data_IF_209143956702
#
_entry.id   IF_209143956702
#
_cell.length_a   1.000
_cell.length_b   1.000
_cell.length_c   1.000
_cell.angle_alpha   90.00
_cell.angle_beta   90.00
_cell.angle_gamma   90.00
#
_symmetry.space_group_name_H-M   'P 1'
#
loop_
_entity.id
_entity.type
_entity.pdbx_description
1 polymer ?
2 water ?
#
# COMPACT_ATOMS: atom_id res chain seq x y z
N UNK A 23 20.98 8.81 6.32
CA UNK A 23 20.40 7.92 5.32
C UNK A 23 19.03 8.41 4.86
N UNK A 24 18.82 8.45 3.54
CA UNK A 24 17.53 8.88 3.01
C UNK A 24 16.47 7.82 3.29
N UNK A 25 15.24 8.30 3.52
CA UNK A 25 14.13 7.45 3.92
C UNK A 25 13.14 7.27 2.77
N UNK A 26 12.25 6.31 2.95
CA UNK A 26 11.11 6.12 2.06
C UNK A 26 9.86 6.53 2.84
N UNK A 27 9.11 7.49 2.30
CA UNK A 27 7.91 8.00 2.96
C UNK A 27 6.69 7.35 2.33
N UNK A 28 5.77 6.86 3.17
CA UNK A 28 4.47 6.39 2.70
C UNK A 28 3.39 7.30 3.31
N UNK A 29 2.57 7.88 2.43
CA UNK A 29 1.48 8.77 2.82
C UNK A 29 0.18 8.00 2.63
N UNK A 30 -0.61 7.88 3.69
CA UNK A 30 -1.91 7.26 3.53
C UNK A 30 -2.55 6.93 4.86
N UNK A 31 -3.21 5.80 4.92
CA UNK A 31 -4.11 5.45 6.02
C UNK A 31 -3.46 4.52 7.04
N UNK A 32 -3.83 4.72 8.31
CA UNK A 32 -3.62 3.74 9.37
C UNK A 32 -4.97 3.40 9.99
N UNK A 33 -5.18 2.13 10.31
CA UNK A 33 -6.33 1.67 11.07
C UNK A 33 -5.83 0.66 12.08
N UNK A 34 -6.71 0.33 13.03
CA UNK A 34 -6.54 -0.84 13.87
C UNK A 34 -7.35 -1.97 13.25
N UNK A 35 -6.68 -3.09 12.94
CA UNK A 35 -7.36 -4.29 12.50
C UNK A 35 -7.59 -5.22 13.69
N UNK A 36 -8.84 -5.60 13.90
CA UNK A 36 -9.22 -6.58 14.91
C UNK A 36 -9.43 -7.90 14.16
N UNK A 37 -8.52 -8.84 14.34
CA UNK A 37 -8.44 -10.03 13.51
C UNK A 37 -9.00 -11.23 14.26
N UNK A 38 -9.89 -11.96 13.60
CA UNK A 38 -10.46 -13.20 14.11
C UNK A 38 -10.08 -14.32 13.15
N UNK A 39 -9.33 -15.29 13.63
CA UNK A 39 -8.92 -16.43 12.82
C UNK A 39 -9.85 -17.58 13.15
N UNK A 40 -10.54 -18.10 12.13
CA UNK A 40 -11.53 -19.15 12.27
C UNK A 40 -11.20 -20.30 11.32
N UNK A 41 -11.70 -21.49 11.64
CA UNK A 41 -11.65 -22.59 10.68
C UNK A 41 -12.96 -22.80 9.96
N UNK A 42 -14.01 -22.08 10.34
CA UNK A 42 -15.28 -22.06 9.62
C UNK A 42 -15.84 -20.64 9.68
N UNK A 43 -16.39 -20.18 8.56
CA UNK A 43 -16.97 -18.85 8.53
C UNK A 43 -18.14 -18.80 9.51
N UNK A 44 -18.27 -17.73 10.30
CA UNK A 44 -19.28 -17.73 11.36
C UNK A 44 -20.68 -17.79 10.82
N UNK A 45 -21.49 -18.65 11.44
CA UNK A 45 -22.92 -18.71 11.16
C UNK A 45 -23.62 -17.56 11.87
N UNK A 46 -24.46 -16.83 11.13
CA UNK A 46 -25.20 -15.71 11.68
C UNK A 46 -26.06 -16.15 12.86
N UNK A 47 -26.11 -15.31 13.89
CA UNK A 47 -26.95 -15.52 15.07
C UNK A 47 -26.40 -16.58 16.00
N UNK A 48 -25.10 -16.88 15.90
CA UNK A 48 -24.44 -17.83 16.78
C UNK A 48 -23.29 -17.15 17.51
N UNK A 49 -22.80 -17.83 18.54
CA UNK A 49 -21.67 -17.37 19.34
C UNK A 49 -20.66 -18.49 19.38
N UNK A 50 -19.47 -18.26 18.81
CA UNK A 50 -18.54 -19.35 18.55
C UNK A 50 -17.11 -18.92 18.86
N UNK A 51 -16.29 -19.93 19.12
CA UNK A 51 -14.91 -19.73 19.56
C UNK A 51 -13.99 -19.66 18.34
N UNK A 52 -13.09 -18.69 18.35
CA UNK A 52 -12.10 -18.55 17.29
C UNK A 52 -10.91 -19.45 17.58
N UNK A 53 -10.14 -19.72 16.52
CA UNK A 53 -8.84 -20.34 16.72
C UNK A 53 -7.88 -19.38 17.41
N UNK A 54 -7.94 -18.10 17.05
CA UNK A 54 -7.12 -17.08 17.68
C UNK A 54 -7.69 -15.72 17.31
N UNK A 55 -7.31 -14.72 18.10
CA UNK A 55 -7.69 -13.33 17.87
C UNK A 55 -6.49 -12.46 18.20
N UNK A 56 -6.37 -11.33 17.49
CA UNK A 56 -5.31 -10.38 17.80
C UNK A 56 -5.67 -9.01 17.25
N UNK A 57 -5.01 -8.00 17.82
CA UNK A 57 -4.96 -6.65 17.27
C UNK A 57 -3.76 -6.56 16.32
N UNK A 58 -3.93 -5.82 15.24
CA UNK A 58 -2.84 -5.62 14.29
C UNK A 58 -3.00 -4.26 13.66
N UNK A 59 -1.92 -3.48 13.61
CA UNK A 59 -1.94 -2.22 12.88
C UNK A 59 -2.18 -2.53 11.40
N UNK A 60 -3.00 -1.70 10.76
CA UNK A 60 -3.33 -1.85 9.35
C UNK A 60 -3.41 -0.53 8.60
N UNK A 61 -4.06 -0.55 7.43
CA UNK A 61 -4.03 0.56 6.49
C UNK A 61 -2.98 0.33 5.41
N UNK A 62 -3.27 0.68 4.15
CA UNK A 62 -2.37 0.31 3.07
C UNK A 62 -0.98 0.93 3.25
N UNK A 63 -0.91 2.24 3.40
CA UNK A 63 0.41 2.88 3.53
C UNK A 63 1.10 2.44 4.80
N UNK A 64 0.34 2.28 5.88
CA UNK A 64 0.89 1.81 7.14
C UNK A 64 1.49 0.42 7.01
N UNK A 65 0.78 -0.51 6.36
CA UNK A 65 1.32 -1.85 6.14
C UNK A 65 2.55 -1.83 5.26
N UNK A 66 2.55 -0.97 4.23
CA UNK A 66 3.73 -0.88 3.38
C UNK A 66 4.95 -0.44 4.17
N UNK A 67 4.77 0.49 5.13
CA UNK A 67 5.88 0.87 6.01
C UNK A 67 6.38 -0.32 6.82
N UNK A 68 5.47 -1.14 7.34
CA UNK A 68 5.89 -2.31 8.09
C UNK A 68 6.79 -3.20 7.25
N UNK A 69 6.38 -3.46 6.01
CA UNK A 69 7.15 -4.34 5.13
C UNK A 69 8.47 -3.72 4.72
N UNK A 70 8.48 -2.42 4.38
CA UNK A 70 9.74 -1.74 4.07
C UNK A 70 10.72 -1.85 5.22
N UNK A 71 10.25 -1.60 6.45
CA UNK A 71 11.12 -1.70 7.61
C UNK A 71 11.65 -3.13 7.80
N UNK A 72 10.79 -4.14 7.63
CA UNK A 72 11.23 -5.51 7.79
C UNK A 72 12.29 -5.88 6.75
N UNK A 73 12.16 -5.34 5.53
CA UNK A 73 13.16 -5.55 4.48
C UNK A 73 14.46 -4.79 4.73
N UNK A 74 14.47 -3.84 5.68
CA UNK A 74 15.69 -3.14 6.07
C UNK A 74 15.77 -1.69 5.63
N UNK A 75 14.75 -1.15 4.97
CA UNK A 75 14.80 0.25 4.57
C UNK A 75 14.37 1.16 5.72
N UNK A 76 14.99 2.32 5.81
CA UNK A 76 14.52 3.35 6.73
C UNK A 76 13.29 3.99 6.12
N UNK A 77 12.18 4.02 6.87
CA UNK A 77 10.95 4.54 6.29
C UNK A 77 10.20 5.43 7.28
N UNK A 78 9.26 6.18 6.74
CA UNK A 78 8.48 7.13 7.51
C UNK A 78 7.02 7.00 7.09
N UNK A 79 6.12 7.24 8.03
CA UNK A 79 4.69 7.17 7.77
C UNK A 79 4.06 8.54 8.00
N UNK A 80 3.26 8.99 7.04
CA UNK A 80 2.47 10.22 7.19
C UNK A 80 1.00 9.88 7.00
N UNK A 81 0.23 10.04 8.06
CA UNK A 81 -1.19 9.78 8.06
C UNK A 81 -1.81 10.47 9.26
N UNK A 82 -3.14 10.49 9.27
CA UNK A 82 -3.89 11.13 10.33
C UNK A 82 -4.11 10.19 11.52
N UNK A 83 -4.04 10.76 12.72
CA UNK A 83 -4.39 10.06 13.96
C UNK A 83 -5.30 10.97 14.77
N UNK A 84 -5.97 10.39 15.75
CA UNK A 84 -6.67 11.14 16.78
C UNK A 84 -6.33 10.53 18.11
N UNK A 85 -6.25 11.34 19.18
CA UNK A 85 -5.82 10.80 20.48
C UNK A 85 -6.75 9.71 20.99
N UNK A 86 -6.17 8.73 21.67
CA UNK A 86 -6.93 7.69 22.31
C UNK A 86 -6.17 6.38 22.36
N UNK A 87 -6.90 5.33 22.77
CA UNK A 87 -6.28 4.01 22.93
C UNK A 87 -5.75 3.47 21.61
N UNK A 88 -6.50 3.67 20.52
CA UNK A 88 -6.03 3.18 19.23
C UNK A 88 -4.74 3.87 18.81
N UNK A 89 -4.69 5.20 18.98
CA UNK A 89 -3.47 5.93 18.64
C UNK A 89 -2.28 5.44 19.45
N UNK A 90 -2.48 5.20 20.75
CA UNK A 90 -1.39 4.71 21.59
C UNK A 90 -0.87 3.38 21.06
N UNK A 91 -1.78 2.47 20.70
CA UNK A 91 -1.38 1.19 20.15
C UNK A 91 -0.63 1.37 18.83
N UNK A 92 -1.18 2.20 17.92
CA UNK A 92 -0.63 2.36 16.58
C UNK A 92 0.77 2.96 16.64
N UNK A 93 0.94 4.01 17.45
CA UNK A 93 2.23 4.67 17.57
C UNK A 93 3.26 3.73 18.20
N UNK A 94 2.87 2.99 19.23
CA UNK A 94 3.78 2.01 19.81
C UNK A 94 4.21 0.98 18.77
N UNK A 95 3.26 0.54 17.93
CA UNK A 95 3.59 -0.48 16.93
C UNK A 95 4.51 0.09 15.84
N UNK A 96 4.26 1.33 15.42
CA UNK A 96 5.15 1.97 14.46
C UNK A 96 6.56 2.08 15.01
N UNK A 97 6.69 2.45 16.30
CA UNK A 97 8.01 2.54 16.92
C UNK A 97 8.68 1.17 17.01
N UNK A 98 7.91 0.12 17.29
CA UNK A 98 8.45 -1.23 17.32
C UNK A 98 9.06 -1.62 15.99
N UNK A 99 8.61 -1.01 14.89
CA UNK A 99 9.13 -1.27 13.55
C UNK A 99 10.03 -0.17 13.04
N UNK A 100 10.52 0.71 13.92
CA UNK A 100 11.49 1.74 13.57
C UNK A 100 10.96 2.69 12.50
N UNK A 101 9.64 2.88 12.44
CA UNK A 101 9.06 3.79 11.44
C UNK A 101 9.10 5.22 11.98
N UNK A 102 9.64 6.13 11.18
CA UNK A 102 9.74 7.52 11.58
C UNK A 102 8.37 8.17 11.58
N UNK A 103 8.02 8.84 12.67
CA UNK A 103 6.67 9.38 12.86
C UNK A 103 6.61 10.90 12.94
N UNK A 104 7.66 11.61 12.56
CA UNK A 104 7.65 13.05 12.75
C UNK A 104 6.57 13.75 11.93
N UNK A 105 6.04 13.11 10.87
CA UNK A 105 5.09 13.76 9.99
C UNK A 105 3.65 13.28 10.18
N UNK A 106 3.36 12.48 11.22
CA UNK A 106 1.97 12.13 11.48
C UNK A 106 1.17 13.40 11.79
N UNK A 107 -0.11 13.39 11.42
CA UNK A 107 -0.98 14.55 11.61
C UNK A 107 -2.00 14.21 12.70
N UNK A 108 -1.90 14.88 13.84
CA UNK A 108 -2.83 14.69 14.95
C UNK A 108 -4.08 15.53 14.75
N UNK A 109 -5.24 14.89 14.67
CA UNK A 109 -6.51 15.57 14.46
C UNK A 109 -7.21 15.82 15.79
N UNK A 110 -8.12 16.81 15.79
CA UNK A 110 -8.88 17.17 16.98
C UNK A 110 -10.31 16.64 16.98
N UNK A 111 -10.77 16.01 15.90
CA UNK A 111 -12.08 15.39 15.89
C UNK A 111 -11.98 14.02 15.24
N UNK A 112 -12.94 13.16 15.57
CA UNK A 112 -13.03 11.85 14.95
C UNK A 112 -12.24 10.79 15.70
N UNK A 113 -12.24 9.60 15.09
CA UNK A 113 -11.57 8.43 15.64
C UNK A 113 -10.77 7.74 14.55
N UNK A 114 -9.66 7.12 14.95
CA UNK A 114 -8.99 6.18 14.05
C UNK A 114 -9.91 4.99 13.87
N UNK A 115 -10.17 4.54 12.64
CA UNK A 115 -11.08 3.40 12.46
C UNK A 115 -10.54 2.11 13.07
N UNK A 116 -11.47 1.29 13.56
CA UNK A 116 -11.19 -0.09 13.97
C UNK A 116 -11.90 -1.00 12.98
N UNK A 117 -11.14 -1.64 12.09
CA UNK A 117 -11.71 -2.56 11.12
C UNK A 117 -11.73 -3.97 11.68
N UNK A 118 -12.80 -4.70 11.39
CA UNK A 118 -12.92 -6.10 11.82
C UNK A 118 -12.58 -7.01 10.66
N UNK A 119 -11.72 -7.99 10.92
CA UNK A 119 -11.26 -8.92 9.89
C UNK A 119 -11.58 -10.34 10.32
N UNK A 120 -12.14 -11.12 9.41
CA UNK A 120 -12.34 -12.55 9.62
C UNK A 120 -11.47 -13.28 8.62
N UNK A 121 -10.55 -14.09 9.12
CA UNK A 121 -9.64 -14.87 8.30
C UNK A 121 -10.02 -16.33 8.49
N UNK A 122 -10.42 -16.99 7.40
CA UNK A 122 -10.83 -18.38 7.45
C UNK A 122 -9.63 -19.25 7.08
N UNK A 123 -9.14 -20.01 8.05
CA UNK A 123 -8.00 -20.90 7.85
C UNK A 123 -8.30 -22.01 6.85
N UNK A 124 -9.53 -22.50 6.85
CA UNK A 124 -9.86 -23.66 6.03
C UNK A 124 -9.72 -23.35 4.54
N UNK A 125 -9.89 -22.08 4.16
CA UNK A 125 -9.97 -21.70 2.76
C UNK A 125 -9.03 -20.57 2.38
N UNK A 126 -8.50 -19.82 3.34
CA UNK A 126 -7.74 -18.63 3.05
C UNK A 126 -8.55 -17.39 2.81
N UNK A 127 -9.86 -17.43 3.02
CA UNK A 127 -10.68 -16.25 2.74
C UNK A 127 -10.38 -15.12 3.71
N UNK A 128 -10.63 -13.90 3.26
CA UNK A 128 -10.40 -12.68 4.02
C UNK A 128 -11.65 -11.81 3.91
N UNK A 129 -12.28 -11.52 5.04
CA UNK A 129 -13.50 -10.70 5.07
C UNK A 129 -13.27 -9.50 5.98
N UNK A 130 -13.52 -8.30 5.46
CA UNK A 130 -13.23 -7.07 6.18
C UNK A 130 -14.51 -6.26 6.32
N UNK A 131 -14.75 -5.76 7.52
CA UNK A 131 -15.85 -4.83 7.79
C UNK A 131 -15.21 -3.51 8.18
N UNK A 132 -15.47 -2.47 7.40
CA UNK A 132 -14.74 -1.24 7.67
C UNK A 132 -15.68 -0.10 8.04
N UNK A 133 -15.07 0.96 8.58
CA UNK A 133 -15.80 2.04 9.21
C UNK A 133 -16.58 2.84 8.18
N UNK A 134 -17.78 3.26 8.58
CA UNK A 134 -18.54 4.21 7.77
C UNK A 134 -17.78 5.51 7.62
N UNK A 135 -16.96 5.86 8.62
CA UNK A 135 -16.35 7.18 8.70
C UNK A 135 -14.86 7.04 8.94
N UNK A 136 -14.12 7.93 8.31
CA UNK A 136 -12.68 7.99 8.42
C UNK A 136 -12.30 9.38 8.93
N UNK A 137 -11.10 9.49 9.50
CA UNK A 137 -10.61 10.77 10.00
C UNK A 137 -10.36 11.74 8.85
N UNK A 138 -10.28 13.04 9.12
CA UNK A 138 -9.81 13.98 8.10
C UNK A 138 -8.47 13.53 7.54
N UNK A 139 -8.32 13.64 6.23
CA UNK A 139 -7.14 13.13 5.57
C UNK A 139 -6.01 14.16 5.58
N UNK A 140 -4.79 13.65 5.43
CA UNK A 140 -3.64 14.50 5.23
C UNK A 140 -3.87 15.39 4.03
N UNK A 141 -3.71 16.70 4.21
CA UNK A 141 -3.96 17.67 3.17
C UNK A 141 -2.67 18.13 2.51
N UNK A 142 -2.82 18.83 1.39
CA UNK A 142 -1.67 19.44 0.75
C UNK A 142 -0.97 20.43 1.69
N UNK A 143 -1.74 21.17 2.49
CA UNK A 143 -1.15 22.07 3.47
C UNK A 143 -0.31 21.31 4.49
N UNK A 144 -0.81 20.16 4.97
CA UNK A 144 -0.01 19.31 5.85
C UNK A 144 1.28 18.88 5.15
N UNK A 145 1.17 18.47 3.89
CA UNK A 145 2.32 17.94 3.17
C UNK A 145 3.36 19.02 2.89
N UNK A 146 2.94 20.29 2.82
CA UNK A 146 3.89 21.38 2.56
C UNK A 146 5.01 21.41 3.59
N UNK A 147 4.78 20.88 4.79
CA UNK A 147 5.75 20.90 5.86
C UNK A 147 6.81 19.80 5.74
N UNK A 148 6.62 18.84 4.84
CA UNK A 148 7.56 17.72 4.70
C UNK A 148 8.84 18.20 4.03
N UNK A 149 9.98 17.89 4.64
CA UNK A 149 11.29 18.20 4.05
C UNK A 149 11.60 17.12 3.03
N UNK A 150 11.40 17.45 1.76
CA UNK A 150 11.56 16.46 0.70
C UNK A 150 12.99 15.95 0.58
N UNK A 151 13.99 16.72 1.04
CA UNK A 151 15.38 16.25 0.93
C UNK A 151 15.66 15.06 1.83
N UNK A 152 14.79 14.76 2.79
CA UNK A 152 14.98 13.61 3.65
C UNK A 152 14.62 12.29 2.98
N UNK A 153 14.04 12.31 1.78
CA UNK A 153 13.44 11.12 1.20
C UNK A 153 14.02 10.83 -0.17
N UNK A 154 14.30 9.54 -0.40
CA UNK A 154 14.68 9.11 -1.74
C UNK A 154 13.49 8.58 -2.54
N UNK A 155 12.37 8.30 -1.87
CA UNK A 155 11.19 7.73 -2.50
C UNK A 155 10.00 8.17 -1.66
N UNK A 156 8.92 8.58 -2.33
CA UNK A 156 7.66 8.92 -1.66
C UNK A 156 6.57 8.13 -2.36
N UNK A 157 5.82 7.36 -1.58
CA UNK A 157 4.72 6.54 -2.09
C UNK A 157 3.41 7.09 -1.53
N UNK A 158 2.44 7.37 -2.39
CA UNK A 158 1.16 7.95 -1.96
C UNK A 158 0.03 6.95 -2.22
N UNK A 159 -0.65 6.57 -1.14
CA UNK A 159 -1.88 5.77 -1.23
C UNK A 159 -3.03 6.68 -1.64
N UNK A 160 -3.61 6.42 -2.81
CA UNK A 160 -4.67 7.29 -3.29
C UNK A 160 -5.88 7.33 -2.39
N UNK A 161 -6.24 8.54 -1.95
CA UNK A 161 -7.36 8.73 -1.01
C UNK A 161 -8.14 9.99 -1.37
N UNK A 162 -7.56 11.15 -1.13
CA UNK A 162 -8.18 12.45 -1.39
C UNK A 162 -7.41 13.06 -2.56
N UNK A 163 -7.84 12.70 -3.78
CA UNK A 163 -6.98 12.86 -4.95
C UNK A 163 -6.64 14.31 -5.24
N UNK A 164 -7.60 15.23 -5.06
CA UNK A 164 -7.34 16.62 -5.38
C UNK A 164 -6.23 17.19 -4.50
N UNK A 165 -6.24 16.86 -3.21
CA UNK A 165 -5.15 17.29 -2.34
C UNK A 165 -3.86 16.57 -2.71
N UNK A 166 -3.93 15.28 -3.01
CA UNK A 166 -2.72 14.53 -3.31
C UNK A 166 -2.08 14.95 -4.62
N UNK A 167 -2.88 15.36 -5.61
CA UNK A 167 -2.33 15.91 -6.85
C UNK A 167 -1.46 17.13 -6.53
N UNK A 168 -1.90 17.96 -5.59
CA UNK A 168 -1.10 19.11 -5.17
C UNK A 168 0.21 18.69 -4.53
N UNK A 169 0.18 17.63 -3.68
CA UNK A 169 1.42 17.10 -3.12
C UNK A 169 2.36 16.64 -4.21
N UNK A 170 1.82 15.94 -5.20
CA UNK A 170 2.65 15.38 -6.26
C UNK A 170 3.23 16.49 -7.12
N UNK A 171 2.47 17.56 -7.34
CA UNK A 171 3.01 18.72 -8.06
C UNK A 171 4.14 19.38 -7.28
N UNK A 172 4.01 19.44 -5.95
CA UNK A 172 5.08 19.98 -5.12
C UNK A 172 6.36 19.16 -5.26
N UNK A 173 6.24 17.83 -5.26
CA UNK A 173 7.41 16.98 -5.44
C UNK A 173 8.04 17.22 -6.81
N UNK A 174 7.20 17.32 -7.85
CA UNK A 174 7.73 17.58 -9.20
C UNK A 174 8.49 18.90 -9.25
N UNK A 175 7.96 19.94 -8.63
CA UNK A 175 8.64 21.23 -8.63
C UNK A 175 9.95 21.16 -7.88
N UNK A 176 9.97 20.43 -6.75
CA UNK A 176 11.22 20.20 -6.04
C UNK A 176 12.23 19.49 -6.94
N UNK A 177 11.80 18.41 -7.61
CA UNK A 177 12.72 17.61 -8.41
C UNK A 177 13.27 18.39 -9.60
N UNK A 178 12.52 19.35 -10.12
CA UNK A 178 12.99 20.10 -11.28
C UNK A 178 14.24 20.92 -10.95
N UNK A 179 14.50 21.15 -9.67
CA UNK A 179 15.67 21.90 -9.24
C UNK A 179 16.76 21.02 -8.65
N UNK A 180 16.61 19.71 -8.75
CA UNK A 180 17.59 18.78 -8.22
C UNK A 180 18.34 18.08 -9.34
N UNK A 181 19.62 17.79 -9.16
CA UNK A 181 20.33 16.93 -10.12
C UNK A 181 19.84 15.50 -10.00
N UNK A 182 20.14 14.72 -11.04
CA UNK A 182 19.74 13.32 -11.13
C UNK A 182 19.86 12.52 -9.84
N UNK A 183 21.01 12.49 -9.14
CA UNK A 183 21.10 11.66 -7.92
C UNK A 183 20.29 12.18 -6.74
N UNK A 184 19.73 13.40 -6.82
CA UNK A 184 18.99 13.99 -5.72
C UNK A 184 17.50 14.08 -5.98
N UNK A 185 17.01 13.52 -7.07
CA UNK A 185 15.58 13.56 -7.33
C UNK A 185 14.88 12.52 -6.45
N UNK A 186 13.68 12.88 -5.99
CA UNK A 186 12.85 12.01 -5.19
C UNK A 186 12.01 11.17 -6.14
N UNK A 187 12.12 9.84 -6.02
CA UNK A 187 11.28 8.95 -6.81
C UNK A 187 9.88 8.89 -6.20
N UNK A 188 8.88 8.71 -7.05
CA UNK A 188 7.49 8.79 -6.62
C UNK A 188 6.71 7.59 -7.16
N UNK A 189 5.89 7.00 -6.29
CA UNK A 189 4.91 6.01 -6.72
C UNK A 189 3.55 6.36 -6.12
N UNK A 190 2.50 5.88 -6.77
CA UNK A 190 1.13 6.06 -6.31
C UNK A 190 0.41 4.73 -6.38
N UNK A 191 -0.55 4.53 -5.47
CA UNK A 191 -1.44 3.38 -5.52
C UNK A 191 -2.85 3.84 -5.79
N UNK A 192 -3.48 3.22 -6.78
CA UNK A 192 -4.88 3.46 -7.12
C UNK A 192 -5.58 2.14 -6.87
N UNK A 193 -6.14 1.99 -5.67
CA UNK A 193 -6.69 0.71 -5.23
C UNK A 193 -8.21 0.69 -5.16
N UNK A 194 -8.84 1.82 -4.84
CA UNK A 194 -10.30 1.88 -4.72
C UNK A 194 -10.92 2.31 -6.05
N UNK A 195 -12.05 1.72 -6.46
CA UNK A 195 -12.65 2.08 -7.77
C UNK A 195 -13.48 3.35 -7.71
N UNK A 196 -12.82 4.47 -7.41
CA UNK A 196 -13.43 5.79 -7.37
C UNK A 196 -12.84 6.63 -8.49
N UNK A 197 -13.72 7.22 -9.30
CA UNK A 197 -13.25 7.97 -10.48
C UNK A 197 -12.30 9.10 -10.11
N UNK A 198 -12.51 9.75 -8.97
CA UNK A 198 -11.64 10.87 -8.61
C UNK A 198 -10.20 10.43 -8.40
N UNK A 199 -9.98 9.18 -7.98
CA UNK A 199 -8.61 8.69 -7.83
C UNK A 199 -7.90 8.54 -9.16
N UNK A 200 -8.63 8.46 -10.28
CA UNK A 200 -7.97 8.25 -11.56
C UNK A 200 -7.16 9.46 -12.01
N UNK A 201 -7.34 10.61 -11.35
CA UNK A 201 -6.45 11.74 -11.57
C UNK A 201 -5.00 11.37 -11.26
N UNK A 202 -4.78 10.38 -10.39
CA UNK A 202 -3.44 10.02 -9.96
C UNK A 202 -2.67 9.21 -11.00
N UNK A 203 -3.33 8.66 -12.02
CA UNK A 203 -2.62 7.89 -13.04
C UNK A 203 -1.48 8.69 -13.66
N UNK A 204 -1.65 10.00 -13.80
CA UNK A 204 -0.67 10.81 -14.52
C UNK A 204 0.46 11.33 -13.64
N UNK A 205 0.63 10.78 -12.43
CA UNK A 205 1.72 11.18 -11.54
C UNK A 205 2.52 9.96 -11.13
N UNK A 206 3.80 10.18 -10.85
CA UNK A 206 4.65 9.10 -10.37
C UNK A 206 5.37 8.37 -11.48
N UNK A 207 6.52 7.80 -11.13
CA UNK A 207 7.22 6.92 -12.07
C UNK A 207 6.69 5.50 -12.02
N UNK A 208 6.02 5.12 -10.93
CA UNK A 208 5.42 3.79 -10.80
C UNK A 208 3.99 3.98 -10.32
N UNK A 209 3.03 3.42 -11.04
CA UNK A 209 1.61 3.49 -10.69
C UNK A 209 1.13 2.07 -10.43
N UNK A 210 0.68 1.79 -9.20
CA UNK A 210 0.11 0.50 -8.86
C UNK A 210 -1.40 0.61 -9.01
N UNK A 211 -2.00 -0.22 -9.86
CA UNK A 211 -3.45 -0.22 -10.05
C UNK A 211 -3.99 -1.57 -9.62
N UNK A 212 -5.05 -1.56 -8.82
CA UNK A 212 -5.57 -2.81 -8.28
C UNK A 212 -6.42 -3.55 -9.32
N UNK A 213 -6.56 -4.85 -9.10
CA UNK A 213 -7.46 -5.66 -9.93
C UNK A 213 -8.89 -5.12 -9.90
N UNK A 214 -9.35 -4.69 -8.71
CA UNK A 214 -10.70 -4.13 -8.59
C UNK A 214 -10.87 -2.89 -9.46
N UNK A 215 -9.86 -2.02 -9.49
CA UNK A 215 -9.94 -0.83 -10.33
C UNK A 215 -9.97 -1.24 -11.80
N UNK A 216 -9.08 -2.15 -12.20
CA UNK A 216 -9.04 -2.61 -13.58
C UNK A 216 -10.41 -3.15 -14.02
N UNK A 217 -11.02 -3.99 -13.19
CA UNK A 217 -12.33 -4.56 -13.55
C UNK A 217 -13.41 -3.50 -13.60
N UNK A 218 -13.37 -2.52 -12.69
CA UNK A 218 -14.35 -1.42 -12.75
C UNK A 218 -14.23 -0.66 -14.05
N UNK A 219 -13.03 -0.59 -14.61
CA UNK A 219 -12.78 0.10 -15.87
C UNK A 219 -12.97 -0.81 -17.08
N UNK A 220 -13.44 -2.04 -16.87
CA UNK A 220 -13.78 -2.94 -17.94
C UNK A 220 -12.69 -3.90 -18.40
N UNK A 221 -11.57 -3.97 -17.70
CA UNK A 221 -10.46 -4.81 -18.13
C UNK A 221 -10.43 -6.08 -17.30
N UNK A 222 -10.37 -7.24 -17.99
CA UNK A 222 -10.67 -8.52 -17.37
C UNK A 222 -9.42 -9.35 -17.04
N UNK A 223 -8.24 -8.80 -17.25
CA UNK A 223 -7.00 -9.46 -16.91
C UNK A 223 -5.92 -8.40 -16.77
N UNK A 224 -4.80 -8.78 -16.16
CA UNK A 224 -3.71 -7.82 -15.97
C UNK A 224 -3.19 -7.28 -17.29
N UNK A 225 -2.99 -8.16 -18.28
CA UNK A 225 -2.44 -7.72 -19.56
C UNK A 225 -3.41 -6.76 -20.25
N UNK A 226 -4.70 -7.10 -20.23
CA UNK A 226 -5.70 -6.22 -20.82
C UNK A 226 -5.73 -4.87 -20.10
N UNK A 227 -5.57 -4.90 -18.78
CA UNK A 227 -5.54 -3.65 -18.01
C UNK A 227 -4.33 -2.79 -18.38
N UNK A 228 -3.16 -3.41 -18.51
CA UNK A 228 -1.97 -2.65 -18.86
C UNK A 228 -2.13 -1.99 -20.23
N UNK A 229 -2.53 -2.78 -21.23
CA UNK A 229 -2.69 -2.24 -22.58
C UNK A 229 -3.77 -1.17 -22.61
N UNK A 230 -4.83 -1.34 -21.81
CA UNK A 230 -5.92 -0.38 -21.85
C UNK A 230 -5.69 0.87 -21.05
N UNK A 231 -4.83 0.82 -20.03
CA UNK A 231 -4.63 1.96 -19.14
C UNK A 231 -3.30 2.66 -19.30
N UNK A 232 -2.35 2.10 -20.04
CA UNK A 232 -1.01 2.69 -20.09
C UNK A 232 -1.04 4.14 -20.59
N UNK A 233 -1.96 4.46 -21.49
CA UNK A 233 -2.02 5.81 -22.04
C UNK A 233 -2.33 6.87 -20.99
N UNK A 234 -2.80 6.48 -19.82
CA UNK A 234 -3.11 7.44 -18.75
C UNK A 234 -1.90 7.85 -17.92
N UNK A 235 -0.80 7.08 -17.94
CA UNK A 235 0.31 7.37 -17.05
C UNK A 235 1.19 8.48 -17.63
N UNK A 236 1.97 9.10 -16.75
CA UNK A 236 2.94 10.11 -17.17
C UNK A 236 3.96 9.50 -18.14
N UNK A 237 4.40 10.31 -19.09
CA UNK A 237 5.44 9.88 -20.03
C UNK A 237 6.64 9.31 -19.29
N UNK A 238 7.00 8.07 -19.62
CA UNK A 238 8.12 7.40 -18.99
C UNK A 238 7.79 6.54 -17.78
N UNK A 239 6.54 6.55 -17.31
CA UNK A 239 6.20 5.82 -16.11
C UNK A 239 5.94 4.34 -16.42
N UNK A 240 5.89 3.54 -15.35
CA UNK A 240 5.57 2.12 -15.44
C UNK A 240 4.28 1.88 -14.68
N UNK A 241 3.36 1.18 -15.32
CA UNK A 241 2.09 0.75 -14.72
C UNK A 241 2.24 -0.70 -14.25
N UNK A 242 1.83 -0.96 -13.00
CA UNK A 242 1.96 -2.28 -12.38
C UNK A 242 0.57 -2.74 -11.96
N UNK A 243 0.22 -3.98 -12.29
CA UNK A 243 -1.09 -4.51 -11.93
C UNK A 243 -0.92 -5.92 -11.41
N UNK A 244 -1.09 -6.10 -10.10
CA UNK A 244 -1.10 -7.43 -9.51
C UNK A 244 -2.49 -8.04 -9.64
N UNK A 245 -2.53 -9.32 -9.90
CA UNK A 245 -3.78 -10.03 -10.16
C UNK A 245 -3.88 -11.28 -9.28
N UNK A 246 -3.60 -11.12 -7.99
CA UNK A 246 -3.82 -12.13 -6.95
C UNK A 246 -3.08 -13.41 -7.32
N UNK A 247 -3.76 -14.57 -7.33
CA UNK A 247 -3.12 -15.86 -7.60
C UNK A 247 -2.58 -15.97 -9.01
N UNK A 248 -2.93 -15.05 -9.91
CA UNK A 248 -2.39 -15.07 -11.25
C UNK A 248 -1.07 -14.31 -11.39
N UNK A 249 -0.49 -13.83 -10.28
CA UNK A 249 0.79 -13.16 -10.33
C UNK A 249 0.64 -11.67 -10.56
N UNK A 250 1.64 -11.04 -11.17
CA UNK A 250 1.59 -9.59 -11.35
C UNK A 250 2.27 -9.22 -12.66
N UNK A 251 1.83 -8.11 -13.24
CA UNK A 251 2.27 -7.70 -14.57
C UNK A 251 2.67 -6.22 -14.54
N UNK A 252 3.52 -5.82 -15.48
CA UNK A 252 3.91 -4.42 -15.58
C UNK A 252 4.19 -4.05 -17.03
N UNK A 253 4.05 -2.74 -17.32
CA UNK A 253 4.36 -2.20 -18.63
C UNK A 253 4.97 -0.82 -18.45
N UNK A 254 6.18 -0.63 -18.98
CA UNK A 254 6.87 0.63 -18.90
C UNK A 254 7.19 1.20 -20.26
N UNK A 255 8.04 2.23 -20.29
CA UNK A 255 8.32 2.94 -21.55
C UNK A 255 9.06 2.12 -22.58
N UNK A 256 9.67 0.98 -22.21
CA UNK A 256 10.32 0.17 -23.22
C UNK A 256 9.34 -0.64 -24.05
N UNK A 257 8.06 -0.62 -23.72
CA UNK A 257 7.04 -1.32 -24.47
C UNK A 257 6.93 -2.80 -24.21
N UNK A 258 7.68 -3.33 -23.25
CA UNK A 258 7.68 -4.77 -23.00
C UNK A 258 6.67 -5.11 -21.90
N UNK A 259 5.77 -6.04 -22.21
CA UNK A 259 4.86 -6.55 -21.21
C UNK A 259 5.62 -7.53 -20.33
N UNK A 260 5.66 -7.25 -19.03
CA UNK A 260 6.35 -8.08 -18.07
C UNK A 260 5.33 -8.81 -17.20
N UNK A 261 5.69 -10.02 -16.77
CA UNK A 261 4.82 -10.81 -15.92
C UNK A 261 5.68 -11.68 -15.00
N UNK A 262 5.26 -11.76 -13.73
CA UNK A 262 5.74 -12.79 -12.81
C UNK A 262 4.55 -13.62 -12.35
N UNK A 263 4.73 -14.94 -12.36
CA UNK A 263 3.79 -15.81 -11.68
C UNK A 263 3.78 -15.49 -10.19
N UNK A 264 2.69 -15.86 -9.52
CA UNK A 264 2.67 -15.79 -8.07
C UNK A 264 3.57 -16.88 -7.49
N UNK A 265 3.90 -16.72 -6.21
CA UNK A 265 4.67 -17.69 -5.45
C UNK A 265 3.81 -18.15 -4.28
N UNK A 266 2.79 -18.95 -4.54
CA UNK A 266 1.82 -19.28 -3.49
C UNK A 266 2.46 -20.11 -2.39
N UNK A 267 2.06 -19.90 -1.15
CA UNK A 267 2.55 -20.73 -0.05
C UNK A 267 1.89 -22.09 -0.10
N UNK A 268 2.41 -23.08 0.63
CA UNK A 268 1.73 -24.38 0.65
C UNK A 268 0.28 -24.30 1.10
N UNK A 269 -0.02 -23.44 2.07
CA UNK A 269 -1.39 -23.18 2.48
C UNK A 269 -1.56 -21.68 2.66
N UNK A 270 -2.61 -21.14 2.04
CA UNK A 270 -2.96 -19.73 2.23
C UNK A 270 -3.60 -19.58 3.60
N UNK A 271 -2.96 -18.82 4.48
CA UNK A 271 -3.47 -18.70 5.85
C UNK A 271 -3.89 -17.27 6.22
N UNK A 272 -3.31 -16.26 5.56
CA UNK A 272 -3.58 -14.87 5.97
C UNK A 272 -3.17 -13.94 4.83
N UNK A 273 -4.16 -13.39 4.11
CA UNK A 273 -3.88 -12.49 2.99
C UNK A 273 -4.09 -11.03 3.33
N UNK A 274 -4.38 -10.72 4.60
CA UNK A 274 -4.56 -9.32 4.99
C UNK A 274 -3.25 -8.56 4.81
N UNK A 275 -3.27 -7.55 3.94
CA UNK A 275 -2.07 -6.80 3.65
C UNK A 275 -1.16 -7.41 2.61
N UNK A 276 -1.61 -8.46 1.91
CA UNK A 276 -0.77 -9.07 0.87
C UNK A 276 -0.48 -8.08 -0.25
N UNK A 277 -1.48 -7.28 -0.65
CA UNK A 277 -1.24 -6.29 -1.69
C UNK A 277 -0.26 -5.22 -1.24
N UNK A 278 -0.36 -4.80 0.02
CA UNK A 278 0.59 -3.84 0.56
C UNK A 278 1.99 -4.41 0.63
N UNK A 279 2.11 -5.71 0.91
CA UNK A 279 3.40 -6.37 0.92
C UNK A 279 4.01 -6.40 -0.48
N UNK A 280 3.19 -6.72 -1.48
CA UNK A 280 3.64 -6.65 -2.88
C UNK A 280 4.14 -5.25 -3.22
N UNK A 281 3.32 -4.22 -2.94
CA UNK A 281 3.71 -2.86 -3.32
C UNK A 281 5.03 -2.46 -2.66
N UNK A 282 5.12 -2.68 -1.34
CA UNK A 282 6.33 -2.30 -0.61
C UNK A 282 7.55 -3.05 -1.13
N UNK A 283 7.38 -4.32 -1.50
CA UNK A 283 8.50 -5.11 -1.96
C UNK A 283 8.97 -4.65 -3.34
N UNK A 284 8.04 -4.30 -4.24
CA UNK A 284 8.42 -3.72 -5.53
C UNK A 284 9.20 -2.42 -5.32
N UNK A 285 8.66 -1.53 -4.48
CA UNK A 285 9.36 -0.28 -4.16
C UNK A 285 10.76 -0.57 -3.64
N UNK A 286 10.86 -1.50 -2.69
CA UNK A 286 12.17 -1.81 -2.10
C UNK A 286 13.15 -2.26 -3.17
N UNK A 287 12.73 -3.22 -4.01
CA UNK A 287 13.62 -3.76 -5.03
C UNK A 287 14.05 -2.68 -6.03
N UNK A 288 13.11 -1.84 -6.47
CA UNK A 288 13.49 -0.74 -7.36
C UNK A 288 14.44 0.24 -6.68
N UNK A 289 14.23 0.52 -5.40
CA UNK A 289 15.09 1.46 -4.70
C UNK A 289 16.52 0.94 -4.60
N UNK A 290 16.69 -0.38 -4.60
CA UNK A 290 18.02 -1.00 -4.57
C UNK A 290 18.65 -1.12 -5.96
N UNK A 291 18.04 -0.55 -6.99
CA UNK A 291 18.63 -0.51 -8.32
C UNK A 291 18.27 -1.65 -9.23
N UNK A 292 17.33 -2.50 -8.85
CA UNK A 292 16.96 -3.65 -9.67
C UNK A 292 16.00 -3.23 -10.78
N UNK A 293 15.90 -4.08 -11.80
CA UNK A 293 14.99 -3.86 -12.91
C UNK A 293 13.55 -4.12 -12.49
N UNK A 294 12.61 -3.64 -13.32
CA UNK A 294 11.21 -3.92 -13.06
C UNK A 294 10.91 -5.40 -13.11
N UNK A 295 11.55 -6.14 -14.03
CA UNK A 295 11.33 -7.58 -14.08
C UNK A 295 11.74 -8.25 -12.77
N UNK A 296 12.90 -7.87 -12.23
CA UNK A 296 13.34 -8.42 -10.96
C UNK A 296 12.44 -7.96 -9.82
N UNK A 297 12.03 -6.69 -9.84
CA UNK A 297 11.19 -6.17 -8.76
C UNK A 297 9.82 -6.84 -8.74
N UNK A 298 9.25 -7.10 -9.91
CA UNK A 298 7.97 -7.80 -10.00
C UNK A 298 8.07 -9.20 -9.40
N UNK A 299 9.12 -9.93 -9.78
CA UNK A 299 9.37 -11.25 -9.21
C UNK A 299 9.52 -11.18 -7.70
N UNK A 300 10.36 -10.25 -7.23
CA UNK A 300 10.59 -10.10 -5.79
C UNK A 300 9.30 -9.77 -5.05
N UNK A 301 8.49 -8.86 -5.60
CA UNK A 301 7.22 -8.54 -4.97
C UNK A 301 6.31 -9.75 -4.86
N UNK A 302 6.23 -10.56 -5.92
CA UNK A 302 5.42 -11.77 -5.86
C UNK A 302 5.99 -12.75 -4.85
N UNK A 303 7.31 -12.83 -4.73
CA UNK A 303 7.92 -13.75 -3.79
C UNK A 303 7.58 -13.37 -2.35
N UNK A 304 7.77 -12.10 -1.99
CA UNK A 304 7.53 -11.69 -0.61
C UNK A 304 6.05 -11.75 -0.28
N UNK A 305 5.18 -11.31 -1.19
CA UNK A 305 3.75 -11.34 -0.92
C UNK A 305 3.26 -12.78 -0.78
N UNK A 306 3.78 -13.69 -1.61
CA UNK A 306 3.36 -15.08 -1.50
C UNK A 306 3.80 -15.70 -0.19
N UNK A 307 5.04 -15.40 0.23
CA UNK A 307 5.49 -15.84 1.55
C UNK A 307 4.59 -15.28 2.65
N UNK A 308 4.25 -13.99 2.56
CA UNK A 308 3.39 -13.39 3.59
C UNK A 308 2.06 -14.11 3.68
N UNK A 309 1.49 -14.54 2.54
CA UNK A 309 0.19 -15.20 2.55
C UNK A 309 0.21 -16.52 3.30
N UNK A 310 1.38 -17.10 3.53
CA UNK A 310 1.50 -18.32 4.29
C UNK A 310 1.77 -18.14 5.76
N UNK A 311 1.68 -16.92 6.29
CA UNK A 311 1.95 -16.67 7.70
C UNK A 311 1.02 -15.59 8.24
N UNK A 312 0.90 -15.54 9.55
CA UNK A 312 0.07 -14.53 10.20
C UNK A 312 0.83 -13.23 10.33
N UNK A 313 0.22 -12.13 9.88
CA UNK A 313 0.88 -10.84 10.02
C UNK A 313 2.01 -10.68 9.00
N UNK A 314 3.03 -9.91 9.40
CA UNK A 314 4.11 -9.53 8.50
C UNK A 314 5.49 -9.94 8.97
N UNK A 315 5.72 -10.05 10.30
CA UNK A 315 7.08 -10.15 10.80
C UNK A 315 7.81 -11.38 10.27
N UNK A 316 7.10 -12.46 9.98
CA UNK A 316 7.73 -13.68 9.52
C UNK A 316 8.27 -13.65 8.11
N UNK A 317 8.06 -12.57 7.34
CA UNK A 317 8.63 -12.53 6.00
C UNK A 317 10.15 -12.47 6.06
N UNK A 318 10.70 -12.00 7.18
CA UNK A 318 12.13 -11.89 7.44
C UNK A 318 12.98 -11.50 6.24
#
# INVERSE_FOLDING_TARGET
MGSSHHHHHHSSGLVPAGSHMEEKQILCVGLVVLDIINVVDKYPEEDTDRRCLSQRWQRGGNASNSCTVLSLLGARCAFMGSLAPGHVADFVLDDLRQHSVDLRYVVLQTEGSIPTSTVIINEASGSRTILHAYRNLPDVSAKDFEKVDLTRFKWIHIEGRNASEQVKMLQRIEEHNAKQPLPQKVRVSVEIEKPREELFQLFSYGEVVFVSKDVAKHLGFQSAVEALRGLYSRVKKGATLVCAWAEEGADALGPDGQLLHSDAFPPPRVVDTLGAGDTFNASVIFSLSKGNSMQEALRFGCQVAGKKCGLQGFDGIV
#
